data_IF_024683311480
#
_entry.id   IF_024683311480
#
_cell.length_a   1.000
_cell.length_b   1.000
_cell.length_c   1.000
_cell.angle_alpha   90.00
_cell.angle_beta   90.00
_cell.angle_gamma   90.00
#
_symmetry.space_group_name_H-M   'P 1'
#
loop_
_entity.id
_entity.type
_entity.pdbx_description
1 polymer ?
#
# COMPACT_ATOMS: atom_id res chain seq x y z
N UNK A 1 -14.77 14.17 13.92
CA UNK A 1 -13.94 14.21 14.22
C UNK A 1 -13.52 14.44 15.94
N UNK A 2 -13.46 13.49 16.80
CA UNK A 2 -12.83 14.33 17.99
C UNK A 2 -11.67 14.54 18.79
N UNK A 3 -10.85 13.42 18.23
CA UNK A 3 -9.58 13.56 18.32
C UNK A 3 -8.50 13.78 16.63
N UNK A 4 -7.33 14.03 16.69
CA UNK A 4 -6.88 14.09 15.57
C UNK A 4 -4.85 14.58 15.96
N UNK A 5 -4.36 13.47 15.30
CA UNK A 5 -2.64 13.60 16.28
C UNK A 5 -2.03 13.16 14.34
N UNK A 6 -1.24 14.15 14.10
CA UNK A 6 -0.67 14.44 12.83
C UNK A 6 0.33 15.27 12.49
N UNK A 7 1.45 15.49 11.57
CA UNK A 7 1.78 13.85 11.48
C UNK A 7 2.97 13.24 11.87
N UNK A 8 2.29 11.75 11.45
CA UNK A 8 3.44 10.57 12.00
C UNK A 8 4.08 10.11 11.29
N UNK A 9 4.70 9.08 11.47
CA UNK A 9 5.64 8.63 10.91
C UNK A 9 7.03 9.32 10.56
N UNK A 10 7.80 8.62 9.17
CA UNK A 10 8.75 9.37 8.56
C UNK A 10 8.77 9.40 6.93
N UNK A 11 9.01 10.31 6.70
CA UNK A 11 8.18 10.82 5.60
C UNK A 11 9.23 10.14 4.60
N UNK A 12 8.45 10.12 3.31
CA UNK A 12 9.38 9.13 2.26
C UNK A 12 10.27 9.52 1.48
N UNK A 13 11.39 8.47 1.80
CA UNK A 13 12.48 8.72 0.92
C UNK A 13 12.93 8.55 -0.50
N UNK A 14 12.70 9.57 -1.20
CA UNK A 14 11.74 9.60 -2.60
C UNK A 14 13.20 10.22 -3.62
N UNK A 15 14.28 11.15 -3.18
CA UNK A 15 14.72 12.08 -3.92
C UNK A 15 15.71 10.94 -4.69
N UNK A 16 16.38 11.50 -6.06
CA UNK A 16 17.50 10.77 -6.90
C UNK A 16 17.33 10.24 -7.62
N UNK A 17 15.81 9.06 -7.97
CA UNK A 17 15.22 8.20 -8.94
C UNK A 17 14.91 9.08 -10.02
N UNK A 18 15.77 8.16 -11.14
CA UNK A 18 15.40 8.56 -13.06
C UNK A 18 13.89 8.13 -13.07
N UNK A 19 13.61 6.73 -12.88
CA UNK A 19 12.26 6.09 -12.88
C UNK A 19 11.40 5.37 -11.85
N UNK A 20 10.62 5.76 -11.83
CA UNK A 20 9.84 4.87 -10.63
C UNK A 20 8.45 4.22 -10.70
N UNK A 21 7.98 3.38 -9.81
CA UNK A 21 6.38 2.77 -10.06
C UNK A 21 5.77 3.11 -8.97
N UNK A 22 5.22 3.68 -9.24
CA UNK A 22 4.33 3.73 -7.45
C UNK A 22 2.56 2.63 -7.49
N UNK A 23 2.81 1.77 -6.68
CA UNK A 23 1.60 0.66 -6.49
C UNK A 23 1.06 0.68 -5.44
N UNK A 24 -0.79 1.19 -5.86
CA UNK A 24 -1.60 1.32 -5.02
C UNK A 24 -2.55 0.02 -5.24
N UNK A 25 -3.18 -0.19 -4.06
CA UNK A 25 -4.37 -1.73 -3.88
C UNK A 25 -5.38 -1.28 -2.61
N UNK A 26 -6.23 -1.33 -3.64
CA UNK A 26 -7.88 -0.68 -2.65
C UNK A 26 -7.29 1.12 -2.23
N UNK A 27 -7.71 0.85 -0.73
CA UNK A 27 -7.44 2.13 0.08
C UNK A 27 -6.06 2.68 0.01
N UNK A 28 -4.73 1.37 -0.17
CA UNK A 28 -3.34 1.84 -0.52
C UNK A 28 -3.57 2.69 -1.74
N UNK A 29 -4.23 2.98 -2.70
CA UNK A 29 -4.04 3.81 -3.80
C UNK A 29 -4.34 5.05 -3.34
N UNK A 30 -5.29 5.69 -2.38
CA UNK A 30 -5.33 7.21 -1.45
C UNK A 30 -3.64 7.41 -1.07
N UNK A 31 -3.26 6.45 -0.56
CA UNK A 31 -1.92 6.76 0.09
C UNK A 31 -0.90 7.17 -0.44
N UNK A 32 -0.79 6.03 -1.68
CA UNK A 32 0.17 6.04 -2.76
C UNK A 32 0.45 7.29 -3.61
N UNK A 33 -1.15 8.17 -3.39
CA UNK A 33 -0.62 9.31 -4.34
C UNK A 33 0.38 10.56 -4.29
N UNK A 34 0.37 10.79 -3.03
CA UNK A 34 1.23 11.71 -2.44
C UNK A 34 2.80 11.32 -2.78
N UNK A 35 3.08 9.73 -3.09
CA UNK A 35 4.42 8.97 -3.13
C UNK A 35 4.67 9.64 -4.55
N UNK A 36 3.68 9.21 -5.51
CA UNK A 36 3.28 9.91 -7.39
C UNK A 36 3.30 11.44 -7.35
N UNK A 37 2.83 11.81 -6.49
CA UNK A 37 3.20 13.48 -6.64
C UNK A 37 4.19 14.07 -6.70
N UNK A 38 4.70 13.09 -5.15
CA UNK A 38 6.21 13.68 -4.87
C UNK A 38 7.31 13.19 -5.94
N UNK A 39 7.33 12.03 -6.85
CA UNK A 39 8.25 11.57 -7.35
C UNK A 39 8.41 12.48 -8.70
N UNK A 40 7.11 12.96 -8.97
CA UNK A 40 6.95 13.71 -10.56
C UNK A 40 7.00 14.92 -10.18
N UNK A 41 6.86 15.48 -8.89
CA UNK A 41 7.84 17.09 -8.97
C UNK A 41 9.24 17.07 -8.78
N UNK A 42 9.66 15.70 -8.53
CA UNK A 42 11.28 15.99 -8.22
C UNK A 42 11.28 15.35 -9.79
N UNK A 43 10.88 15.50 -10.82
CA UNK A 43 10.81 15.01 -12.17
C UNK A 43 11.60 13.52 -12.97
N UNK A 44 11.47 13.01 -11.40
CA UNK A 44 11.09 11.24 -11.83
C UNK A 44 10.31 10.67 -13.19
N UNK A 45 10.92 9.97 -13.98
CA UNK A 45 9.57 9.48 -14.93
C UNK A 45 9.05 8.55 -13.59
N UNK A 46 7.24 8.97 -14.09
CA UNK A 46 6.87 7.97 -12.93
C UNK A 46 5.68 6.99 -13.72
N UNK A 47 5.65 5.76 -13.46
CA UNK A 47 4.13 4.93 -13.69
C UNK A 47 4.00 4.61 -12.23
N UNK A 48 2.80 4.73 -12.52
CA UNK A 48 1.61 4.39 -11.73
C UNK A 48 0.98 2.78 -11.99
N UNK A 49 0.63 1.90 -10.99
CA UNK A 49 -0.32 0.53 -10.94
C UNK A 49 -1.23 0.93 -10.34
N UNK A 50 -2.19 0.68 -10.38
CA UNK A 50 -3.87 1.25 -9.11
C UNK A 50 -4.58 -0.07 -9.30
N UNK A 51 -4.90 -0.98 -8.36
CA UNK A 51 -5.98 -1.96 -8.54
C UNK A 51 -6.76 -2.41 -7.68
N UNK A 52 -8.36 -2.23 -8.01
CA UNK A 52 -9.57 -2.21 -7.32
C UNK A 52 -10.34 -3.37 -7.44
N UNK A 53 -11.36 -3.86 -6.91
CA UNK A 53 -12.20 -4.88 -7.26
C UNK A 53 -12.98 -4.92 -8.42
N UNK A 54 -13.50 -3.58 -8.31
CA UNK A 54 -14.27 -3.42 -9.32
C UNK A 54 -14.22 -1.45 -9.69
N UNK A 55 -14.93 -1.81 -10.76
CA UNK A 55 -15.57 -0.41 -11.16
C UNK A 55 -15.57 0.69 -10.31
N UNK A 56 -16.81 0.23 -9.22
CA UNK A 56 -17.53 1.11 -8.29
C UNK A 56 -16.67 1.88 -7.06
N UNK A 57 -15.83 1.29 -7.11
CA UNK A 57 -14.75 1.87 -5.96
C UNK A 57 -13.25 2.34 -6.41
N UNK A 58 -13.21 2.50 -7.52
CA UNK A 58 -12.15 3.15 -8.33
C UNK A 58 -12.15 5.02 -8.07
N UNK A 59 -11.08 5.36 -7.80
CA UNK A 59 -11.24 6.58 -6.81
C UNK A 59 -9.48 7.28 -7.54
N UNK A 60 -9.69 8.65 -7.78
CA UNK A 60 -8.23 9.20 -8.09
C UNK A 60 -8.00 8.78 -9.30
N UNK A 61 -8.47 8.71 -10.30
CA UNK A 61 -7.98 8.49 -11.45
C UNK A 61 -7.66 9.81 -12.26
N UNK A 62 -8.04 10.86 -12.35
CA UNK A 62 -7.33 12.30 -12.82
C UNK A 62 -6.66 12.72 -12.33
N UNK A 63 -6.73 12.46 -10.60
CA UNK A 63 -5.51 12.94 -9.80
C UNK A 63 -4.44 12.24 -10.36
N UNK A 64 -4.26 10.89 -10.34
CA UNK A 64 -3.19 10.17 -11.04
C UNK A 64 -2.21 10.14 -12.03
N UNK A 65 -3.18 10.29 -13.36
CA UNK A 65 -3.11 10.64 -14.61
C UNK A 65 -2.55 11.91 -14.63
N UNK A 66 -2.69 12.99 -13.58
CA UNK A 66 -1.85 14.45 -13.43
C UNK A 66 -0.71 14.15 -13.22
N UNK A 67 -0.09 13.24 -12.05
CA UNK A 67 0.63 12.58 -10.88
C UNK A 67 1.59 11.92 -12.01
N UNK A 68 1.30 11.27 -13.39
CA UNK A 68 2.16 10.10 -14.20
C UNK A 68 2.51 10.42 -15.20
N UNK A 69 3.51 9.58 -16.06
CA UNK A 69 3.30 9.88 -17.07
C UNK A 69 2.87 8.43 -18.07
N UNK A 70 2.60 7.22 -16.89
CA UNK A 70 1.48 6.32 -17.38
C UNK A 70 0.80 5.93 -16.13
N UNK A 71 -0.60 5.94 -16.48
CA UNK A 71 -1.17 5.32 -15.75
C UNK A 71 -1.76 3.72 -15.75
N UNK A 72 -1.95 2.76 -15.26
CA UNK A 72 -2.71 1.19 -15.30
C UNK A 72 -3.38 1.26 -14.23
N UNK A 73 -4.84 1.00 -14.60
CA UNK A 73 -5.69 0.96 -13.83
C UNK A 73 -6.22 -0.50 -13.96
N UNK A 74 -6.00 -1.16 -13.02
CA UNK A 74 -6.43 -2.85 -12.49
C UNK A 74 -7.70 -3.21 -11.80
N UNK A 75 -8.60 -3.63 -12.46
CA UNK A 75 -9.70 -4.36 -11.99
C UNK A 75 -9.85 -5.96 -11.55
N UNK A 76 -10.01 -6.37 -10.41
CA UNK A 76 -9.89 -7.86 -9.92
C UNK A 76 -11.08 -8.62 -10.77
N UNK A 77 -12.53 -7.77 -11.76
CA UNK A 77 -13.12 -8.21 -11.89
C UNK A 77 -13.31 -8.42 -13.72
N UNK A 78 -12.37 -6.58 -13.99
CA UNK A 78 -12.22 -6.55 -15.35
C UNK A 78 -13.57 -5.64 -15.54
N UNK A 79 -14.01 -5.39 -15.15
CA UNK A 79 -15.45 -3.84 -15.23
C UNK A 79 -14.64 -2.58 -15.51
N UNK A 80 -13.36 -2.51 -15.09
CA UNK A 80 -12.58 -1.41 -15.56
C UNK A 80 -11.17 -1.04 -16.18
N UNK A 81 -10.62 -0.30 -16.91
CA UNK A 81 -9.19 -0.52 -16.95
C UNK A 81 -8.97 -2.09 -17.74
N UNK A 82 -7.85 -2.65 -17.14
CA UNK A 82 -7.53 -4.23 -17.46
C UNK A 82 -7.85 -4.98 -16.09
N UNK A 83 -8.31 -6.33 -17.07
CA UNK A 83 -8.55 -7.27 -15.91
C UNK A 83 -6.85 -8.07 -15.67
N UNK A 84 -7.63 -8.25 -14.14
CA UNK A 84 -6.08 -8.69 -12.93
C UNK A 84 -5.87 -7.99 -11.91
N UNK A 85 -4.63 -8.47 -11.29
CA UNK A 85 -4.14 -7.69 -10.44
C UNK A 85 -2.62 -6.51 -10.63
N UNK A 86 -2.49 -5.79 -9.61
CA UNK A 86 -1.48 -4.90 -9.93
C UNK A 86 -0.09 -5.62 -10.40
N UNK A 87 -0.02 -6.55 -9.68
CA UNK A 87 1.36 -7.25 -9.65
C UNK A 87 1.59 -8.05 -11.56
N UNK A 88 0.07 -8.63 -11.75
CA UNK A 88 0.11 -8.95 -13.22
C UNK A 88 0.85 -7.91 -14.33
N UNK A 89 0.48 -6.57 -14.27
CA UNK A 89 0.69 -5.47 -14.81
C UNK A 89 2.21 -4.74 -14.61
N UNK A 90 2.94 -5.13 -13.13
CA UNK A 90 4.29 -4.90 -13.14
C UNK A 90 5.09 -5.97 -13.52
N UNK A 91 4.74 -7.41 -13.74
CA UNK A 91 5.19 -8.06 -14.12
C UNK A 91 5.49 -8.06 -15.79
N UNK A 92 4.01 -7.65 -16.47
CA UNK A 92 4.12 -7.26 -18.08
C UNK A 92 5.13 -6.25 -18.14
N UNK A 93 4.95 -5.28 -17.66
CA UNK A 93 6.15 -4.39 -17.42
C UNK A 93 7.55 -5.00 -17.71
N UNK A 94 7.75 -5.47 -16.47
CA UNK A 94 9.33 -5.68 -16.33
C UNK A 94 9.92 -6.86 -17.24
N UNK A 95 8.88 -7.66 -18.12
CA UNK A 95 9.20 -8.47 -18.96
C UNK A 95 9.25 -7.51 -20.43
N UNK A 96 8.65 -6.73 -20.59
CA UNK A 96 8.86 -5.75 -21.41
C UNK A 96 9.80 -5.23 -21.45
N UNK A 97 10.86 -5.03 -20.31
CA UNK A 97 12.01 -4.64 -20.52
C UNK A 97 12.31 -3.09 -19.82
N UNK A 98 11.02 -2.48 -19.39
CA UNK A 98 10.58 -1.29 -18.53
C UNK A 98 11.95 -1.80 -16.96
N UNK A 99 12.87 -0.82 -17.14
CA UNK A 99 13.70 -0.13 -16.04
C UNK A 99 13.11 0.03 -14.93
N UNK A 100 13.19 0.39 -13.69
CA UNK A 100 12.90 0.84 -12.71
C UNK A 100 13.73 0.94 -11.63
N UNK A 101 14.16 2.28 -10.87
CA UNK A 101 15.06 2.32 -10.20
C UNK A 101 14.36 2.02 -8.76
N UNK A 102 13.16 2.43 -8.91
CA UNK A 102 12.45 2.31 -7.56
C UNK A 102 11.17 1.92 -7.55
N UNK A 103 10.73 0.92 -6.64
CA UNK A 103 8.75 0.60 -6.76
C UNK A 103 8.53 1.14 -5.44
N UNK A 104 7.56 1.79 -4.99
CA UNK A 104 6.89 1.72 -4.12
C UNK A 104 5.53 1.41 -4.13
N UNK A 105 5.53 0.24 -3.28
CA UNK A 105 4.03 -0.61 -2.83
C UNK A 105 3.09 -0.34 -1.90
N UNK A 106 2.06 0.16 -1.65
CA UNK A 106 1.24 0.49 -0.49
C UNK A 106 -0.27 0.00 -0.76
N UNK A 107 -0.84 -1.29 -0.50
CA UNK A 107 -1.56 -1.74 0.38
C UNK A 107 -1.98 -3.04 0.97
N UNK A 108 -2.37 -4.06 0.41
CA UNK A 108 -2.83 -5.27 1.36
C UNK A 108 -1.78 -5.84 1.57
N UNK A 109 -1.07 -6.67 2.69
CA UNK A 109 -0.25 -7.42 3.11
C UNK A 109 0.42 -8.46 2.02
N UNK A 110 -0.57 -8.77 1.32
CA UNK A 110 -0.29 -10.22 0.26
C UNK A 110 -0.13 -10.03 -0.89
N UNK A 111 -0.49 -8.11 -1.64
CA UNK A 111 -0.41 -7.33 -2.37
C UNK A 111 1.13 -7.27 -2.23
N UNK A 112 1.56 -6.43 -1.14
CA UNK A 112 3.10 -6.65 -1.21
C UNK A 112 4.16 -6.96 -1.07
N UNK A 113 3.78 -8.34 -0.98
CA UNK A 113 4.74 -9.27 -0.25
C UNK A 113 5.11 -9.94 -2.28
N UNK A 114 4.16 -9.87 -2.83
CA UNK A 114 3.66 -10.02 -4.24
C UNK A 114 4.69 -9.01 -5.23
N UNK A 115 4.88 -7.85 -4.75
CA UNK A 115 5.04 -6.65 -5.27
C UNK A 115 6.86 -6.97 -5.28
N UNK A 116 7.37 -7.35 -4.04
CA UNK A 116 8.63 -7.88 -3.58
C UNK A 116 9.15 -9.07 -4.32
N UNK A 117 8.62 -10.19 -4.43
CA UNK A 117 8.69 -10.84 -4.90
C UNK A 117 9.17 -11.17 -6.39
N UNK A 118 8.47 -9.97 -7.14
CA UNK A 118 8.88 -9.45 -8.73
C UNK A 118 9.87 -8.79 -8.56
N UNK A 119 10.07 -7.76 -7.99
CA UNK A 119 11.36 -7.22 -8.13
C UNK A 119 12.66 -7.54 -7.63
N UNK A 120 12.54 -8.34 -5.99
CA UNK A 120 13.94 -8.78 -5.57
C UNK A 120 14.58 -9.34 -6.75
N UNK A 121 14.04 -10.72 -7.09
CA UNK A 121 15.46 -11.42 -8.26
C UNK A 121 15.94 -10.14 -9.52
N UNK A 122 14.95 -9.30 -9.83
CA UNK A 122 15.92 -8.27 -11.04
C UNK A 122 16.94 -7.23 -9.79
N UNK A 123 16.83 -7.32 -8.76
CA UNK A 123 17.35 -6.09 -7.76
C UNK A 123 16.96 -4.67 -7.85
N UNK A 124 15.80 -4.64 -7.96
CA UNK A 124 14.70 -3.33 -8.34
C UNK A 124 14.68 -2.70 -6.38
N UNK A 125 15.19 -1.26 -6.14
CA UNK A 125 14.83 -1.41 -5.09
C UNK A 125 13.25 -0.68 -4.95
N UNK A 126 12.52 -1.97 -4.14
CA UNK A 126 11.37 -1.92 -3.47
C UNK A 126 10.94 -1.54 -1.63
N UNK A 127 10.05 -0.04 -1.67
CA UNK A 127 9.45 0.41 -0.64
C UNK A 127 8.17 -0.04 -0.48
N UNK A 128 8.74 -0.48 1.04
CA UNK A 128 6.52 -1.07 1.47
C UNK A 128 6.16 -0.22 2.40
N UNK A 129 4.70 0.60 2.46
CA UNK A 129 4.19 1.21 3.38
C UNK A 129 3.37 0.42 3.90
N UNK A 130 4.20 -0.11 5.39
CA UNK A 130 3.46 -1.35 6.06
C UNK A 130 2.27 -1.07 7.07
N UNK A 131 1.16 -1.78 6.99
CA UNK A 131 0.03 -1.52 8.26
C UNK A 131 -0.19 -2.46 9.08
N UNK A 132 0.71 -2.58 10.06
CA UNK A 132 0.56 -3.19 11.43
C UNK A 132 -0.70 -2.84 12.14
N UNK A 133 -1.06 -3.01 13.19
CA UNK A 133 -2.01 -2.59 14.13
C UNK A 133 -1.46 -1.37 15.11
N UNK A 134 -2.02 -0.07 14.74
CA UNK A 134 -1.10 0.82 15.48
C UNK A 134 -1.90 1.13 17.23
N UNK A 135 -1.52 1.78 17.96
CA UNK A 135 -2.34 2.45 19.15
C UNK A 135 -2.43 3.91 19.39
N UNK A 136 -1.15 3.99 19.91
CA UNK A 136 -1.10 5.25 20.52
C UNK A 136 0.15 6.20 19.32
N UNK A 137 0.69 5.34 18.06
CA UNK A 137 1.32 5.90 16.94
C UNK A 137 2.47 6.98 17.02
N UNK A 138 3.11 6.71 18.52
CA UNK A 138 4.46 7.76 18.78
C UNK A 138 5.65 6.93 19.34
N UNK A 139 5.11 5.39 18.93
CA UNK A 139 6.10 4.61 19.69
C UNK A 139 6.72 3.94 21.47
N UNK A 140 5.22 4.41 22.18
CA UNK A 140 5.21 3.94 23.76
C UNK A 140 4.87 2.90 23.77
N UNK A 141 4.16 2.01 22.98
CA UNK A 141 3.04 0.63 23.01
C UNK A 141 4.07 -0.86 22.33
N UNK A 142 4.76 -0.23 21.33
CA UNK A 142 5.38 -1.39 20.75
C UNK A 142 4.13 -2.45 20.06
N UNK A 143 2.97 -1.86 20.01
CA UNK A 143 1.77 -2.38 19.36
C UNK A 143 1.92 -2.85 17.57
N UNK A 144 2.59 -1.42 16.99
CA UNK A 144 2.94 -1.32 15.62
C UNK A 144 4.24 -2.03 15.43
N UNK A 145 4.88 -2.93 16.01
CA UNK A 145 6.41 -3.79 16.22
C UNK A 145 6.20 -4.56 14.70
N UNK A 146 7.26 -4.28 14.05
CA UNK A 146 7.58 -5.23 12.51
C UNK A 146 9.10 -6.12 13.06
N UNK A 147 9.51 -6.76 12.35
CA UNK A 147 10.43 -7.56 11.89
C UNK A 147 10.96 -7.21 10.71
N UNK A 148 12.48 -6.27 10.95
CA UNK A 148 13.02 -5.78 9.47
C UNK A 148 14.63 -6.31 9.91
N UNK A 149 14.67 -7.18 8.61
CA UNK A 149 16.35 -7.76 8.75
C UNK A 149 16.54 -8.72 10.00
N UNK A 150 15.55 -9.10 10.47
CA UNK A 150 15.83 -10.05 12.04
C UNK A 150 15.45 -9.25 13.34
N UNK A 151 15.30 -7.41 13.07
CA UNK A 151 15.24 -6.69 14.09
C UNK A 151 14.16 -6.30 14.16
N UNK A 152 14.09 -6.01 15.62
CA UNK A 152 12.45 -5.54 15.72
C UNK A 152 12.25 -3.51 15.49
N UNK A 153 11.76 -3.51 14.79
CA UNK A 153 10.80 -1.99 14.53
C UNK A 153 9.89 -1.43 14.65
N UNK A 154 9.63 -0.30 15.44
CA UNK A 154 8.48 0.31 15.25
C UNK A 154 7.57 1.01 14.14
N UNK A 155 6.74 0.36 13.65
CA UNK A 155 6.73 0.86 12.29
C UNK A 155 6.06 2.66 12.52
N UNK A 156 5.47 2.83 13.55
CA UNK A 156 5.00 4.29 13.86
C UNK A 156 5.90 5.37 13.81
N UNK A 157 7.10 5.30 14.13
CA UNK A 157 8.47 5.86 14.50
C UNK A 157 9.52 5.66 13.97
N UNK A 158 9.69 4.50 13.19
CA UNK A 158 10.76 4.08 12.24
C UNK A 158 10.60 3.80 11.24
N UNK A 159 9.26 4.17 10.38
CA UNK A 159 8.64 3.86 9.31
C UNK A 159 7.75 4.82 9.04
N UNK A 160 6.33 4.30 8.48
CA UNK A 160 6.05 3.44 8.35
C UNK A 160 6.56 2.75 6.49
N UNK A 161 7.61 2.74 6.00
CA UNK A 161 8.18 2.80 5.04
C UNK A 161 9.17 2.21 5.07
N UNK A 162 9.49 0.36 4.82
CA UNK A 162 10.66 0.27 5.10
C UNK A 162 11.33 -0.84 3.38
N UNK A 163 12.65 -0.82 3.56
CA UNK A 163 12.75 -1.64 2.44
C UNK A 163 11.93 -2.70 2.18
N UNK A 164 11.32 -3.48 1.22
CA UNK A 164 10.53 -4.69 1.27
C UNK A 164 11.16 -6.00 1.22
N UNK A 165 12.43 -6.24 0.74
CA UNK A 165 13.65 -7.01 1.00
C UNK A 165 13.65 -7.75 2.46
N UNK A 166 13.18 -6.56 3.19
CA UNK A 166 13.99 -7.23 4.35
C UNK A 166 12.77 -7.33 5.25
N UNK A 167 11.64 -6.89 5.00
CA UNK A 167 10.82 -7.35 5.86
C UNK A 167 9.97 -8.46 5.91
N UNK A 168 9.62 -9.33 7.53
CA UNK A 168 9.13 -10.48 7.30
C UNK A 168 7.64 -10.30 7.44
N UNK A 169 7.04 -10.48 6.12
CA UNK A 169 5.79 -10.72 5.87
C UNK A 169 4.88 -11.37 6.73
N UNK A 170 5.59 -12.58 7.08
CA UNK A 170 5.01 -13.76 7.58
C UNK A 170 4.15 -13.37 9.19
N UNK A 171 5.59 -12.76 9.74
CA UNK A 171 5.03 -12.74 11.17
C UNK A 171 4.02 -11.05 10.99
N UNK A 172 4.10 -9.85 10.31
CA UNK A 172 3.30 -9.09 9.92
C UNK A 172 2.09 -9.50 9.74
N UNK A 173 1.68 -10.94 8.87
CA UNK A 173 0.30 -10.96 8.59
C UNK A 173 -0.71 -11.78 9.62
N UNK A 174 0.53 -12.39 10.46
CA UNK A 174 -0.02 -13.34 11.61
C UNK A 174 -0.56 -12.09 12.74
N UNK A 175 0.19 -11.31 12.70
CA UNK A 175 0.41 -10.16 13.60
C UNK A 175 -1.39 -9.42 13.53
N UNK A 176 -0.97 -9.32 12.41
CA UNK A 176 -2.83 -8.70 12.11
C UNK A 176 -4.06 -9.47 11.90
N UNK A 177 -3.94 -10.74 11.93
CA UNK A 177 -5.36 -11.37 12.86
C UNK A 177 -5.49 -11.64 13.92
N UNK A 178 -4.30 -10.80 14.90
CA UNK A 178 -4.62 -10.47 16.84
C UNK A 178 -5.95 -10.40 17.33
N UNK A 179 -6.96 -9.54 16.32
CA UNK A 179 -8.12 -9.24 16.78
C UNK A 179 -8.80 -9.61 15.74
N UNK A 180 -9.23 -10.54 15.11
CA UNK A 180 -9.38 -11.45 14.13
C UNK A 180 -11.17 -11.43 14.58
N UNK A 181 -11.33 -12.33 15.92
CA UNK A 181 -12.89 -13.13 16.35
C UNK A 181 -13.20 -11.71 16.78
N UNK A 182 -12.50 -10.71 17.67
CA UNK A 182 -13.42 -9.49 17.63
C UNK A 182 -14.13 -8.48 17.30
N UNK A 183 -12.80 -8.68 15.76
CA UNK A 183 -13.16 -7.59 14.65
C UNK A 183 -14.75 -8.30 13.78
N UNK A 184 -15.22 -9.44 13.90
CA UNK A 184 -15.68 -10.04 13.16
C UNK A 184 -17.21 -10.05 14.75
N UNK A 185 -17.05 -10.38 15.47
CA UNK A 185 -18.24 -9.71 16.37
C UNK A 185 -18.69 -8.75 16.40
N UNK A 186 -17.90 -7.65 16.39
CA UNK A 186 -18.38 -6.04 16.11
C UNK A 186 -18.86 -6.23 14.98
N UNK A 187 -18.08 -6.56 13.86
CA UNK A 187 -19.10 -6.71 12.36
C UNK A 187 -20.19 -7.06 12.51
N UNK A 188 -20.71 -8.24 13.35
CA UNK A 188 -21.71 -8.51 13.48
C UNK A 188 -22.99 -7.93 14.06
N UNK A 189 -22.57 -6.97 15.61
CA UNK A 189 -23.02 -6.30 15.40
C UNK A 189 -23.43 -4.67 15.14
N UNK A 190 -22.67 -4.12 14.38
CA UNK A 190 -22.81 -2.80 13.74
C UNK A 190 -23.38 -3.54 12.55
N UNK A 191 -23.77 -4.63 11.46
CA UNK A 191 -24.27 -4.40 10.68
C UNK A 191 -25.87 -4.80 11.08
N UNK A 192 -26.45 -5.79 12.42
CA UNK A 192 -26.93 -6.09 12.95
C UNK A 192 -28.13 -4.62 13.10
N UNK A 193 -26.90 -3.49 14.30
CA UNK A 193 -27.56 -2.70 14.17
C UNK A 193 -27.90 -1.22 13.15
N UNK A 194 -27.19 -1.18 11.88
CA UNK A 194 -27.82 -1.17 11.06
C UNK A 194 -29.20 -1.63 9.95
N UNK A 195 -29.34 -2.98 10.34
CA UNK A 195 -29.92 -3.12 9.74
C UNK A 195 -31.51 -3.14 10.62
N UNK A 196 -31.13 -2.53 12.16
CA UNK A 196 -32.51 -2.46 13.21
C UNK A 196 -33.11 -0.99 12.49
N UNK A 197 -32.13 -0.20 12.02
CA UNK A 197 -32.10 1.64 11.37
C UNK A 197 -32.91 1.02 10.54
N UNK A 198 -32.87 0.36 9.28
CA UNK A 198 -33.48 0.41 8.01
C UNK A 198 -34.49 -0.30 8.32
N UNK A 199 -35.08 -0.53 9.70
CA UNK A 199 -36.70 -1.30 9.75
C UNK A 199 -37.54 0.05 10.46
N UNK A 200 -37.09 1.19 10.98
CA UNK A 200 -37.44 1.96 11.10
C UNK A 200 -37.77 3.23 10.93
#
# INVERSE_FOLDING_TARGET
ILDFVGPLGIPSALEGYKKACVIGGGVGTAIAYPSAVELYNLGTEVDVIVGFRNKDIVILEDDFAAASHNLYLMTDDGSYGEHGFVTKKLEELLEAGVDYDLVVAIGPVPMMKAVVNLTKPKGIKTLVSLNPIMVDGTGMCGCCRVVIDGELKFACVDGPEFDGFQVDFDDLARRNRSYFEQEQELDHQCRAELAMKKEN
#
